data_IF_587553025462
#
_entry.id   IF_587553025462
#
_cell.length_a   1.000
_cell.length_b   1.000
_cell.length_c   1.000
_cell.angle_alpha   90.00
_cell.angle_beta   90.00
_cell.angle_gamma   90.00
#
_symmetry.space_group_name_H-M   'P 1'
#
loop_
_entity.id
_entity.type
_entity.pdbx_description
1 polymer ?
#
# COMPACT_ATOMS: atom_id res chain seq x y z
N UNK A 1 3.37 -15.34 -15.99
CA UNK A 1 3.21 -16.19 -14.34
C UNK A 1 2.45 -15.55 -13.41
N UNK A 2 1.46 -16.89 -13.03
CA UNK A 2 0.39 -16.47 -12.65
C UNK A 2 0.73 -16.19 -11.04
N UNK A 3 1.85 -15.16 -10.71
CA UNK A 3 2.30 -15.73 -9.16
C UNK A 3 2.74 -14.38 -8.59
N UNK A 4 1.73 -13.56 -7.40
CA UNK A 4 2.08 -12.79 -7.31
C UNK A 4 3.07 -12.36 -7.21
N UNK A 5 3.87 -11.05 -7.62
CA UNK A 5 5.22 -10.22 -7.92
C UNK A 5 5.44 -9.47 -6.59
N UNK A 6 5.98 -9.63 -5.53
CA UNK A 6 6.07 -8.94 -4.39
C UNK A 6 6.80 -7.88 -4.55
N UNK A 7 8.15 -7.77 -4.92
CA UNK A 7 8.75 -6.38 -4.74
C UNK A 7 8.37 -5.68 -6.09
N UNK A 8 8.26 -6.18 -7.23
CA UNK A 8 7.13 -5.13 -8.79
C UNK A 8 5.99 -4.76 -7.93
N UNK A 9 5.32 -5.11 -6.67
CA UNK A 9 3.95 -4.45 -6.14
C UNK A 9 4.58 -3.97 -5.25
N UNK A 10 5.30 -3.69 -4.81
CA UNK A 10 6.12 -3.10 -3.71
C UNK A 10 6.40 -2.02 -4.31
N UNK A 11 7.14 -2.03 -5.33
CA UNK A 11 8.11 -0.83 -6.41
C UNK A 11 7.14 0.23 -6.29
N UNK A 12 5.81 -0.41 -7.01
CA UNK A 12 4.56 0.31 -7.47
C UNK A 12 4.23 1.42 -6.52
N UNK A 13 3.83 0.65 -4.86
CA UNK A 13 3.63 1.36 -3.75
C UNK A 13 4.57 2.38 -3.38
N UNK A 14 5.80 2.15 -3.08
CA UNK A 14 6.80 2.64 -3.49
C UNK A 14 7.05 4.31 -4.27
N UNK A 15 6.64 4.04 -5.15
CA UNK A 15 6.64 5.30 -6.30
C UNK A 15 5.40 5.92 -5.86
N UNK A 16 4.21 5.70 -6.03
CA UNK A 16 2.68 6.58 -5.26
C UNK A 16 2.98 6.46 -4.47
N UNK A 17 3.54 6.33 -2.83
CA UNK A 17 3.94 7.11 -1.99
C UNK A 17 4.89 8.53 -1.92
N UNK A 18 6.01 7.96 -2.64
CA UNK A 18 7.00 9.02 -2.70
C UNK A 18 6.43 10.35 -3.71
N UNK A 19 5.40 10.18 -4.33
CA UNK A 19 4.35 11.00 -6.08
C UNK A 19 3.91 12.13 -4.47
N UNK A 20 3.48 11.63 -3.54
CA UNK A 20 2.17 12.02 -2.92
C UNK A 20 2.52 12.70 -1.95
N UNK A 21 3.56 11.97 -1.31
CA UNK A 21 4.08 12.44 0.54
C UNK A 21 5.56 13.08 0.07
N UNK A 22 6.04 14.12 -0.43
CA UNK A 22 6.89 15.02 -0.41
C UNK A 22 8.12 14.20 0.51
N UNK A 23 9.48 14.63 0.51
CA UNK A 23 10.31 14.40 1.90
C UNK A 23 10.38 15.60 2.42
N UNK A 24 10.02 15.70 3.95
CA UNK A 24 9.97 16.81 4.67
C UNK A 24 8.29 17.01 4.77
N UNK A 25 7.51 16.47 4.35
CA UNK A 25 5.84 16.59 4.56
C UNK A 25 6.39 16.23 6.01
N UNK A 26 5.21 17.36 6.86
CA UNK A 26 4.50 17.23 7.80
C UNK A 26 3.24 16.46 7.50
N UNK A 27 3.03 15.70 9.26
CA UNK A 27 1.55 15.52 9.41
C UNK A 27 0.95 16.61 9.80
N UNK A 28 -0.39 16.66 8.52
CA UNK A 28 -1.53 17.40 8.73
C UNK A 28 -2.71 17.17 9.07
N UNK A 29 -3.76 17.05 10.14
CA UNK A 29 -4.94 15.93 9.93
C UNK A 29 -6.06 16.58 8.27
N UNK A 30 -5.64 17.68 8.32
CA UNK A 30 -6.76 17.77 7.07
C UNK A 30 -6.27 17.40 5.72
N UNK A 31 -5.29 17.31 5.74
CA UNK A 31 -4.20 16.46 4.46
C UNK A 31 -4.36 14.65 4.17
N UNK A 32 -4.44 14.42 5.79
CA UNK A 32 -4.59 12.84 5.53
C UNK A 32 -5.83 12.09 4.81
N UNK A 33 -6.93 12.46 4.59
CA UNK A 33 -7.98 11.51 3.96
C UNK A 33 -7.40 12.01 2.35
N UNK A 34 -7.41 13.13 2.10
CA UNK A 34 -6.81 13.31 0.74
C UNK A 34 -5.55 12.64 0.35
N UNK A 35 -4.54 12.65 0.97
CA UNK A 35 -3.19 11.53 0.69
C UNK A 35 -3.21 9.91 0.57
N UNK A 36 -4.52 9.56 1.65
CA UNK A 36 -4.81 8.19 1.41
C UNK A 36 -5.77 7.89 0.29
N UNK A 37 -6.49 8.67 0.04
CA UNK A 37 -7.18 8.45 -1.21
C UNK A 37 -7.11 8.27 -2.30
N UNK A 38 -5.83 9.11 -2.48
CA UNK A 38 -5.21 9.62 -3.60
C UNK A 38 -4.02 8.24 -3.86
N UNK A 39 -2.94 7.70 -3.04
CA UNK A 39 -2.50 6.54 -2.49
C UNK A 39 -3.01 5.44 -3.21
N UNK A 40 -4.75 4.98 -2.29
CA UNK A 40 -5.18 4.03 -2.71
C UNK A 40 -5.66 3.60 -4.34
N UNK A 41 -6.27 5.11 -4.74
CA UNK A 41 -6.73 4.83 -5.70
C UNK A 41 -5.68 4.75 -6.87
N UNK A 42 -4.39 5.67 -6.80
CA UNK A 42 -3.14 5.38 -8.03
C UNK A 42 -2.50 3.82 -7.76
N UNK A 43 -2.52 3.58 -5.98
CA UNK A 43 -1.77 2.11 -6.54
C UNK A 43 -2.78 1.38 -7.46
N UNK A 44 -3.62 1.09 -7.22
CA UNK A 44 -5.01 0.76 -7.71
C UNK A 44 -4.96 0.67 -9.21
N UNK A 45 -5.40 1.83 -9.71
CA UNK A 45 -4.85 2.41 -11.06
C UNK A 45 -3.76 1.34 -11.96
N UNK A 46 -2.60 1.59 -11.14
CA UNK A 46 -1.33 1.26 -11.22
C UNK A 46 -1.13 -0.36 -11.09
N UNK A 47 -1.97 -0.78 -10.84
CA UNK A 47 -1.83 -2.54 -10.59
C UNK A 47 -2.93 -3.01 -11.59
N UNK A 48 -3.80 -2.35 -11.98
CA UNK A 48 -4.87 -2.93 -12.87
C UNK A 48 -4.20 -2.47 -14.15
N UNK A 49 -3.24 -1.80 -14.62
CA UNK A 49 -2.68 -1.09 -15.54
C UNK A 49 -1.50 -2.28 -16.07
N UNK A 50 -1.34 -3.42 -15.49
CA UNK A 50 -0.10 -4.14 -15.47
C UNK A 50 -0.87 -5.43 -16.20
N UNK A 51 -2.33 -5.22 -16.65
CA UNK A 51 -3.95 -6.36 -17.30
C UNK A 51 -3.20 -7.88 -16.76
N UNK A 52 -2.57 -7.88 -15.53
CA UNK A 52 -2.69 -8.97 -14.93
C UNK A 52 -4.33 -9.81 -14.62
N UNK A 53 -4.18 -11.17 -14.48
CA UNK A 53 -5.13 -11.79 -14.20
C UNK A 53 -4.95 -11.58 -12.40
N UNK A 54 -5.45 -10.85 -11.69
CA UNK A 54 -5.59 -10.50 -10.27
C UNK A 54 -6.45 -9.63 -9.85
N UNK A 55 -7.53 -10.22 -8.86
CA UNK A 55 -7.74 -8.92 -8.12
C UNK A 55 -7.20 -8.48 -6.96
N UNK A 56 -7.20 -7.53 -6.90
CA UNK A 56 -6.27 -6.31 -5.97
C UNK A 56 -7.01 -5.77 -5.14
N UNK A 57 -6.32 -5.61 -3.73
CA UNK A 57 -7.15 -4.89 -2.73
C UNK A 57 -6.18 -4.57 -1.65
N UNK A 58 -6.34 -3.04 -2.04
CA UNK A 58 -5.13 -1.70 -1.62
C UNK A 58 -5.90 -1.20 0.34
N UNK A 59 -4.94 -1.76 0.98
CA UNK A 59 -4.91 -0.77 2.33
C UNK A 59 -3.97 0.09 2.59
N UNK A 60 -4.72 1.65 3.13
CA UNK A 60 -3.94 2.54 3.12
C UNK A 60 -3.98 3.37 4.52
N UNK A 61 -2.91 3.38 5.74
CA UNK A 61 -2.94 3.88 7.09
C UNK A 61 -1.98 4.85 7.18
N UNK A 62 -2.42 6.24 7.76
CA UNK A 62 -1.94 6.82 7.63
C UNK A 62 -1.78 7.60 9.41
N UNK A 63 -1.14 7.88 10.21
CA UNK A 63 -0.80 8.14 11.58
C UNK A 63 0.41 8.80 11.98
N UNK A 64 0.65 9.33 13.16
CA UNK A 64 1.16 11.00 13.81
C UNK A 64 1.96 10.21 14.51
N UNK A 65 3.45 10.49 14.42
CA UNK A 65 4.16 10.21 15.37
C UNK A 65 4.21 10.83 16.60
N UNK A 66 3.20 10.46 17.59
CA UNK A 66 3.04 10.90 19.00
C UNK A 66 3.50 10.46 20.22
N UNK A 67 4.32 8.93 19.83
CA UNK A 67 4.73 8.23 20.82
C UNK A 67 3.65 7.16 21.07
N UNK A 68 2.70 6.89 20.25
CA UNK A 68 1.62 5.75 20.30
C UNK A 68 2.50 4.79 19.70
N UNK A 69 2.68 3.56 20.00
CA UNK A 69 2.49 2.69 19.40
C UNK A 69 0.99 2.13 18.51
N UNK A 70 1.49 1.01 17.59
CA UNK A 70 0.60 0.66 16.57
C UNK A 70 1.19 -0.86 16.23
N UNK A 71 -0.37 -1.84 16.55
CA UNK A 71 0.13 -3.02 15.74
C UNK A 71 -1.44 -3.55 14.49
N UNK A 72 -0.69 -3.99 13.97
CA UNK A 72 -1.24 -4.37 12.59
C UNK A 72 -1.11 -6.04 12.32
N UNK A 73 -2.23 -6.97 11.93
CA UNK A 73 -2.27 -8.54 12.02
C UNK A 73 -3.37 -8.12 10.95
N UNK A 74 -3.00 -9.04 9.85
CA UNK A 74 -3.73 -9.60 8.62
C UNK A 74 -3.91 -11.13 8.67
N UNK A 75 -4.96 -11.63 8.47
CA UNK A 75 -4.97 -13.36 8.29
C UNK A 75 -5.58 -13.14 7.00
N UNK A 76 -4.83 -14.36 6.00
CA UNK A 76 -5.69 -14.36 4.64
C UNK A 76 -6.02 -15.80 4.38
N UNK A 77 -6.79 -16.15 4.09
CA UNK A 77 -7.21 -17.67 3.55
C UNK A 77 -6.96 -17.60 2.09
N UNK A 78 -6.76 -18.22 1.28
CA UNK A 78 -6.24 -17.94 -0.11
C UNK A 78 -5.47 -19.39 -0.64
N UNK A 79 -4.74 -18.93 -2.09
CA UNK A 79 -3.98 -20.22 -2.91
C UNK A 79 -2.56 -19.78 -2.64
N UNK A 80 -1.51 -20.48 -1.50
CA UNK A 80 -0.28 -20.30 -1.51
C UNK A 80 0.80 -20.07 -2.44
N UNK A 81 -0.01 -20.69 -4.11
CA UNK A 81 1.32 -20.50 -4.85
C UNK A 81 1.09 -19.67 -6.09
N UNK A 82 -0.31 -18.58 -5.99
CA UNK A 82 -0.60 -17.60 -7.46
C UNK A 82 -1.11 -16.89 -5.88
N UNK A 83 -1.66 -16.72 -4.95
CA UNK A 83 -1.84 -15.56 -4.41
C UNK A 83 -0.92 -15.07 -3.23
N UNK A 84 -0.51 -13.55 -3.38
CA UNK A 84 0.15 -13.21 -2.44
C UNK A 84 -0.02 -11.71 -1.79
N UNK A 85 0.40 -11.39 -0.48
CA UNK A 85 0.47 -9.97 -0.45
C UNK A 85 1.81 -9.35 -0.37
N UNK A 86 1.83 -8.04 0.01
CA UNK A 86 2.88 -7.05 0.31
C UNK A 86 2.79 -5.69 1.17
N UNK A 87 3.69 -5.55 1.85
CA UNK A 87 3.53 -4.31 3.10
C UNK A 87 4.30 -3.87 3.05
N UNK A 88 4.19 -2.11 2.03
CA UNK A 88 5.29 -0.97 2.19
C UNK A 88 5.11 -0.13 3.58
N UNK A 89 5.94 -0.12 4.10
CA UNK A 89 6.21 1.26 5.35
C UNK A 89 6.70 2.58 4.70
N UNK A 90 6.62 3.33 4.57
CA UNK A 90 7.00 4.70 4.45
C UNK A 90 7.08 5.64 5.67
N UNK A 91 8.45 5.69 6.49
CA UNK A 91 8.47 6.61 7.51
C UNK A 91 8.74 8.02 7.10
N UNK A 92 8.12 9.04 7.59
CA UNK A 92 8.09 10.52 7.76
C UNK A 92 9.15 10.87 9.10
N UNK A 93 9.70 12.70 9.57
CA UNK A 93 9.52 12.41 10.42
C UNK A 93 8.79 12.81 11.53
N UNK A 94 7.22 12.90 11.05
CA UNK A 94 5.90 13.20 11.70
C UNK A 94 5.08 12.09 11.79
N UNK A 95 4.91 11.28 10.64
CA UNK A 95 4.34 10.51 10.57
C UNK A 95 4.24 8.82 9.92
N UNK A 96 3.60 8.04 10.26
CA UNK A 96 4.57 6.42 9.62
C UNK A 96 2.97 6.48 8.50
N UNK A 97 3.50 5.64 7.43
CA UNK A 97 2.37 5.37 6.01
C UNK A 97 2.87 3.78 5.51
N UNK A 98 1.68 3.32 5.71
CA UNK A 98 1.67 1.76 5.88
C UNK A 98 0.74 1.36 4.86
N UNK A 99 0.98 0.57 3.65
CA UNK A 99 0.41 0.58 2.45
C UNK A 99 0.68 -1.10 2.19
N UNK A 100 -0.98 -1.87 2.59
CA UNK A 100 -0.67 -2.96 2.19
C UNK A 100 -1.66 -3.22 1.12
N UNK A 101 -0.76 -4.29 0.15
CA UNK A 101 -1.44 -5.02 -1.48
C UNK A 101 -1.84 -6.54 -1.01
N UNK A 102 -3.06 -6.81 -1.32
CA UNK A 102 -3.40 -8.40 -1.74
C UNK A 102 -3.79 -8.50 -2.85
N UNK A 103 -3.17 -9.43 -3.71
CA UNK A 103 -3.47 -10.06 -5.26
C UNK A 103 -4.33 -11.58 -4.59
N UNK A 104 -5.25 -11.52 -5.61
CA UNK A 104 -6.06 -12.37 -5.72
C UNK A 104 -5.72 -13.24 -6.81
N UNK A 105 -5.13 -14.66 -7.64
CA UNK A 105 -4.97 -14.64 -8.97
C UNK A 105 -6.78 -14.64 -9.25
N UNK A 106 -7.04 -14.53 -10.41
CA UNK A 106 -8.10 -15.30 -10.95
C UNK A 106 -7.82 -15.93 -12.65
N UNK A 107 -8.05 -17.55 -12.19
CA UNK A 107 -7.65 -18.25 -13.54
C UNK A 107 -6.81 -19.13 -12.98
#
# INVERSE_FOLDING_TARGET
KRTFNEDQVKGIIKEVVEQNILQGSAYLHSRISNWNNSIVHSVVEKLSALNKAFKYIVTCTIFEKNGAGIHATTTCYWDNNHDGSTTYRHDTNSMYVIVNVWGLCVG
#
